data_IF_088590093258
#
_entry.id   IF_088590093258
#
_cell.length_a   1.000
_cell.length_b   1.000
_cell.length_c   1.000
_cell.angle_alpha   90.00
_cell.angle_beta   90.00
_cell.angle_gamma   90.00
#
_symmetry.space_group_name_H-M   'P 1'
#
loop_
_entity.id
_entity.type
_entity.pdbx_description
1 polymer ?
#
# COMPACT_ATOMS: atom_id res chain seq x y z
N UNK A 1 -0.06 17.60 -40.73
CA UNK A 1 -1.10 18.33 -40.37
C UNK A 1 -0.93 19.03 -39.19
N UNK A 2 -0.62 20.83 -39.02
CA UNK A 2 -1.19 21.80 -37.70
C UNK A 2 -2.69 21.70 -37.91
N UNK A 3 -2.90 21.61 -36.62
CA UNK A 3 -4.84 21.37 -36.60
C UNK A 3 -4.86 22.67 -35.24
N UNK A 4 -5.66 23.83 -35.37
CA UNK A 4 -5.84 25.23 -34.40
C UNK A 4 -7.38 25.54 -34.54
N UNK A 5 -8.13 24.90 -33.56
CA UNK A 5 -9.69 25.31 -33.58
C UNK A 5 -9.52 26.57 -32.28
N UNK A 6 -10.14 27.34 -32.50
CA UNK A 6 -10.76 28.61 -31.64
C UNK A 6 -11.98 28.19 -30.45
N UNK A 7 -11.04 28.39 -29.27
CA UNK A 7 -11.30 27.94 -27.91
C UNK A 7 -12.66 28.66 -27.72
N UNK A 8 -14.16 27.75 -27.35
CA UNK A 8 -14.98 28.56 -27.37
C UNK A 8 -15.09 27.77 -25.26
N UNK A 9 -16.19 28.10 -24.65
CA UNK A 9 -16.48 27.93 -22.97
C UNK A 9 -16.97 26.28 -23.32
N UNK A 10 -17.62 25.76 -24.55
CA UNK A 10 -17.86 24.43 -24.58
C UNK A 10 -17.07 23.39 -24.72
N UNK A 11 -15.44 23.69 -24.97
CA UNK A 11 -14.28 23.18 -25.63
C UNK A 11 -14.57 22.29 -24.30
N UNK A 12 -13.53 20.51 -25.11
CA UNK A 12 -13.49 19.89 -24.17
C UNK A 12 -12.00 19.87 -23.43
N UNK A 13 -10.83 20.57 -24.46
CA UNK A 13 -9.66 20.66 -23.84
C UNK A 13 -9.74 21.90 -22.82
N UNK A 14 -11.12 22.41 -22.52
CA UNK A 14 -10.83 23.43 -21.06
C UNK A 14 -10.55 22.59 -19.64
N UNK A 15 -10.25 21.56 -19.88
CA UNK A 15 -9.99 20.62 -18.37
C UNK A 15 -8.31 20.31 -18.66
N UNK A 16 -7.75 20.36 -20.02
CA UNK A 16 -6.65 19.77 -20.24
C UNK A 16 -5.32 21.43 -20.15
N UNK A 17 -4.60 21.25 -19.02
CA UNK A 17 -3.80 22.74 -19.05
C UNK A 17 -2.86 22.64 -20.40
N UNK A 18 -2.53 21.23 -20.79
CA UNK A 18 -0.94 20.88 -21.63
C UNK A 18 -1.58 19.47 -22.00
N UNK A 19 -1.44 19.44 -23.43
CA UNK A 19 -1.13 17.98 -24.16
C UNK A 19 -0.21 18.12 -24.84
N UNK A 20 1.02 17.20 -24.87
CA UNK A 20 2.27 17.24 -25.27
C UNK A 20 2.00 15.42 -25.68
N UNK A 21 2.64 15.06 -27.12
CA UNK A 21 1.92 13.79 -27.85
C UNK A 21 3.25 13.72 -28.83
N UNK A 22 3.79 12.76 -28.96
CA UNK A 22 5.15 12.67 -29.56
C UNK A 22 4.90 10.75 -30.39
N UNK A 23 4.72 10.68 -31.61
CA UNK A 23 4.16 9.82 -32.84
C UNK A 23 2.97 9.06 -31.98
N UNK A 24 2.23 9.95 -31.52
CA UNK A 24 1.30 9.67 -31.37
C UNK A 24 -0.26 9.85 -32.14
N UNK A 25 -1.60 8.88 -31.85
CA UNK A 25 -2.41 8.77 -32.96
C UNK A 25 -3.66 9.24 -31.74
N UNK A 26 -4.72 9.82 -32.20
CA UNK A 26 -6.24 9.95 -31.12
C UNK A 26 -7.20 10.04 -32.54
N UNK A 27 -7.67 8.85 -32.20
CA UNK A 27 -8.94 9.12 -32.68
C UNK A 27 -10.26 9.04 -31.64
N UNK A 28 -11.27 9.77 -31.70
CA UNK A 28 -12.69 9.88 -31.18
C UNK A 28 -13.50 9.44 -32.25
N UNK A 29 -14.31 8.77 -31.96
CA UNK A 29 -15.16 8.16 -32.36
C UNK A 29 -16.54 7.93 -31.61
N UNK A 30 -17.91 7.52 -32.06
CA UNK A 30 -19.24 7.19 -31.69
C UNK A 30 -19.12 5.77 -30.88
N UNK A 31 -18.28 5.08 -30.62
CA UNK A 31 -17.55 4.08 -30.38
C UNK A 31 -16.74 3.87 -28.86
N UNK A 32 -15.53 4.62 -29.52
CA UNK A 32 -14.76 4.56 -28.77
C UNK A 32 -13.41 5.96 -29.40
N UNK A 33 -12.54 5.59 -28.06
CA UNK A 33 -12.04 6.97 -27.61
C UNK A 33 -10.09 6.62 -27.90
N UNK A 34 -9.20 6.07 -29.13
CA UNK A 34 -8.64 5.29 -29.12
C UNK A 34 -7.57 6.77 -28.80
N UNK A 35 -6.41 5.87 -28.02
CA UNK A 35 -4.94 6.64 -28.34
C UNK A 35 -3.67 5.70 -28.38
N UNK A 36 -3.00 5.41 -29.18
CA UNK A 36 -1.97 5.05 -29.80
C UNK A 36 -0.76 5.73 -29.73
N UNK A 37 0.17 5.55 -28.97
CA UNK A 37 1.42 6.30 -29.18
C UNK A 37 2.72 6.14 -28.48
N UNK A 38 4.10 6.26 -28.95
CA UNK A 38 5.41 5.98 -28.13
C UNK A 38 5.61 7.03 -26.90
N UNK A 39 4.69 8.32 -26.95
CA UNK A 39 4.63 9.41 -25.88
C UNK A 39 3.42 9.94 -25.86
N UNK A 40 2.99 10.34 -24.47
CA UNK A 40 1.70 10.85 -24.48
C UNK A 40 1.95 11.98 -23.05
N UNK A 41 1.89 12.58 -22.64
CA UNK A 41 1.66 13.51 -21.42
C UNK A 41 0.37 14.48 -20.94
N UNK A 42 -0.12 14.59 -20.15
CA UNK A 42 -1.15 15.60 -20.19
C UNK A 42 -1.02 15.80 -18.69
N UNK A 43 -1.00 17.14 -19.08
CA UNK A 43 -1.64 18.05 -17.10
C UNK A 43 -3.03 18.41 -17.31
N UNK A 44 -3.48 17.42 -15.78
CA UNK A 44 -4.78 18.08 -15.78
C UNK A 44 -5.24 19.07 -14.34
N UNK A 45 -5.39 20.03 -14.20
CA UNK A 45 -4.58 21.06 -13.25
C UNK A 45 -4.04 20.76 -12.45
N UNK A 46 -3.75 19.84 -11.14
CA UNK A 46 -2.61 19.86 -10.15
C UNK A 46 -1.71 18.18 -10.89
N UNK A 47 -2.54 17.04 -11.94
CA UNK A 47 -2.06 16.04 -11.83
C UNK A 47 -1.24 16.38 -13.32
N UNK A 48 0.29 15.76 -13.09
CA UNK A 48 0.84 15.57 -14.65
C UNK A 48 0.88 14.14 -14.94
N UNK A 49 0.00 13.44 -15.99
CA UNK A 49 0.14 12.27 -16.50
C UNK A 49 0.81 12.07 -17.49
N UNK A 50 1.99 11.27 -17.58
CA UNK A 50 3.01 10.58 -18.66
C UNK A 50 2.58 8.92 -18.69
N UNK A 51 2.59 9.35 -19.84
CA UNK A 51 2.66 7.51 -20.57
C UNK A 51 3.47 7.31 -21.57
N UNK A 52 4.19 6.19 -21.74
CA UNK A 52 5.13 5.43 -22.85
C UNK A 52 4.27 4.42 -23.44
N UNK A 53 4.64 4.10 -24.51
CA UNK A 53 4.42 3.00 -25.25
C UNK A 53 2.83 2.45 -24.98
N UNK A 54 1.84 3.37 -25.29
CA UNK A 54 0.47 3.23 -24.79
C UNK A 54 -0.21 2.97 -26.05
N UNK A 55 -1.29 1.72 -25.46
CA UNK A 55 -2.60 1.91 -26.90
C UNK A 55 -3.65 2.19 -25.62
N UNK A 56 -4.62 2.94 -25.64
CA UNK A 56 -5.49 3.58 -24.54
C UNK A 56 -6.64 3.23 -25.08
N UNK A 57 -7.69 2.52 -25.32
CA UNK A 57 -9.08 2.48 -25.53
C UNK A 57 -10.06 2.59 -24.44
N UNK A 58 -10.29 3.80 -24.64
CA UNK A 58 -12.39 3.94 -23.70
C UNK A 58 -13.23 3.49 -24.68
N UNK A 59 -13.85 2.71 -24.31
CA UNK A 59 -15.48 2.85 -24.57
C UNK A 59 -16.49 3.98 -24.17
N UNK A 60 -17.22 4.26 -25.92
CA UNK A 60 -18.22 5.45 -25.07
C UNK A 60 -19.20 4.88 -25.77
N UNK A 61 -20.53 5.28 -25.35
CA UNK A 61 -21.67 5.50 -25.97
C UNK A 61 -22.38 6.10 -26.71
N UNK A 62 -21.58 6.90 -27.03
CA UNK A 62 -21.84 7.96 -27.84
C UNK A 62 -20.54 8.87 -28.09
N UNK A 63 -20.56 9.86 -29.15
CA UNK A 63 -19.64 10.61 -29.57
C UNK A 63 -19.00 12.00 -28.26
N UNK A 64 -18.33 12.09 -27.61
CA UNK A 64 -17.44 12.61 -26.61
C UNK A 64 -16.13 12.68 -26.80
N UNK A 65 -15.90 14.17 -26.01
CA UNK A 65 -14.59 14.79 -26.32
C UNK A 65 -14.39 14.69 -24.84
N UNK A 66 -15.20 14.76 -23.37
CA UNK A 66 -14.92 14.08 -22.83
C UNK A 66 -14.06 13.04 -22.42
N UNK A 67 -12.79 12.92 -22.64
CA UNK A 67 -11.53 12.03 -22.47
C UNK A 67 -11.56 11.36 -21.15
N UNK A 68 -11.45 12.61 -19.80
CA UNK A 68 -11.06 11.94 -18.28
C UNK A 68 -12.68 11.39 -17.73
N UNK A 69 -13.97 12.02 -18.70
CA UNK A 69 -14.89 11.15 -17.85
C UNK A 69 -15.38 10.11 -18.91
N UNK A 70 -14.45 9.82 -20.36
CA UNK A 70 -15.18 8.74 -20.66
C UNK A 70 -14.16 7.27 -20.01
N UNK A 71 -12.83 7.93 -19.86
CA UNK A 71 -12.20 6.49 -19.58
C UNK A 71 -11.80 6.16 -18.08
N UNK A 72 -12.46 6.83 -17.23
CA UNK A 72 -12.85 6.41 -16.10
C UNK A 72 -14.09 5.69 -15.92
N UNK A 73 -15.23 5.30 -16.98
CA UNK A 73 -16.08 4.46 -17.03
C UNK A 73 -15.80 3.41 -17.15
N UNK A 74 -14.97 2.98 -18.75
CA UNK A 74 -14.03 1.63 -19.41
C UNK A 74 -13.61 2.54 -20.18
N UNK A 75 -12.07 1.66 -19.74
CA UNK A 75 -10.44 2.14 -20.03
C UNK A 75 -9.84 0.32 -20.28
N UNK A 76 -9.07 0.34 -21.42
CA UNK A 76 -8.21 -0.57 -21.40
C UNK A 76 -7.10 0.18 -21.77
N UNK A 77 -5.82 -0.09 -20.97
CA UNK A 77 -4.20 0.58 -21.41
C UNK A 77 -3.62 -0.77 -21.51
N UNK A 78 -2.83 -0.78 -22.97
CA UNK A 78 -1.81 -2.17 -23.04
C UNK A 78 -0.38 -1.53 -24.01
N UNK A 79 0.54 -2.13 -23.80
CA UNK A 79 1.44 -1.73 -24.51
C UNK A 79 0.99 -1.69 -26.33
N UNK A 80 1.42 -0.43 -26.22
CA UNK A 80 1.02 -0.16 -27.98
C UNK A 80 2.18 -1.21 -28.89
N UNK A 81 3.87 -1.08 -28.11
CA UNK A 81 4.34 -2.50 -28.89
C UNK A 81 4.75 -3.57 -27.81
N UNK A 82 3.92 -4.87 -28.47
CA UNK A 82 3.81 -5.42 -27.25
C UNK A 82 4.99 -6.39 -26.86
N UNK A 83 6.25 -6.05 -27.80
CA UNK A 83 7.66 -6.59 -27.11
C UNK A 83 8.31 -5.38 -25.77
N UNK A 84 7.42 -4.61 -25.96
CA UNK A 84 7.61 -3.58 -24.61
C UNK A 84 6.89 -3.27 -23.54
N UNK A 85 7.11 -2.94 -22.29
CA UNK A 85 5.99 -2.53 -21.88
C UNK A 85 5.95 -0.97 -21.00
N UNK A 86 4.28 -0.78 -21.05
CA UNK A 86 3.75 0.77 -21.17
C UNK A 86 4.31 1.07 -19.22
N UNK A 87 4.71 2.32 -19.52
CA UNK A 87 5.15 2.95 -18.27
C UNK A 87 3.80 4.66 -18.45
N UNK A 88 3.67 3.93 -16.80
CA UNK A 88 2.88 5.06 -16.35
C UNK A 88 3.48 5.83 -15.45
N UNK A 89 3.26 7.58 -15.76
CA UNK A 89 3.97 8.35 -14.39
C UNK A 89 2.61 9.45 -14.14
N UNK A 90 2.26 9.27 -12.36
CA UNK A 90 1.44 10.25 -11.73
C UNK A 90 2.01 11.11 -11.34
N UNK A 91 2.19 12.55 -11.32
CA UNK A 91 2.61 13.41 -10.31
C UNK A 91 1.72 14.25 -9.83
N UNK A 92 2.37 14.84 -8.86
CA UNK A 92 1.43 15.96 -7.95
C UNK A 92 2.10 17.48 -8.49
N UNK A 93 1.91 18.27 -9.69
CA UNK A 93 2.72 19.76 -9.91
C UNK A 93 1.95 20.30 -8.79
N UNK A 94 1.00 20.82 -7.92
CA UNK A 94 0.69 21.18 -6.74
C UNK A 94 1.55 21.49 -5.57
N UNK A 95 2.02 20.17 -5.36
CA UNK A 95 3.19 20.02 -4.03
C UNK A 95 2.66 20.27 -3.11
N UNK A 96 1.52 20.03 -3.01
CA UNK A 96 0.56 20.16 -1.77
C UNK A 96 0.26 18.84 -1.27
N UNK A 97 0.31 17.47 -2.16
CA UNK A 97 0.00 16.07 -1.61
C UNK A 97 1.20 14.92 -2.10
N UNK A 98 2.26 15.83 -2.39
CA UNK A 98 3.69 15.31 -2.45
C UNK A 98 3.37 13.93 -2.92
N UNK A 99 3.05 13.77 -3.76
CA UNK A 99 2.41 12.20 -4.57
C UNK A 99 3.31 12.14 -6.23
N UNK A 100 3.97 10.72 -6.21
CA UNK A 100 4.76 10.54 -7.47
C UNK A 100 4.65 9.01 -7.63
N UNK A 101 4.53 8.27 -8.47
CA UNK A 101 3.71 7.21 -9.03
C UNK A 101 4.05 6.94 -10.47
N UNK A 102 5.36 5.74 -10.31
CA UNK A 102 5.62 5.15 -11.17
C UNK A 102 5.31 3.83 -11.25
N UNK A 103 4.18 3.31 -12.86
CA UNK A 103 3.86 2.44 -13.13
C UNK A 103 4.32 1.46 -14.35
N UNK A 104 4.50 0.39 -14.13
CA UNK A 104 5.04 -0.72 -15.16
C UNK A 104 3.99 -1.83 -15.55
N UNK A 105 3.14 -1.72 -16.56
CA UNK A 105 2.22 -2.48 -16.67
C UNK A 105 1.99 -2.98 -18.08
N UNK A 106 1.89 -4.34 -18.46
CA UNK A 106 1.05 -4.86 -19.30
C UNK A 106 -0.37 -4.18 -19.64
N UNK A 107 -1.01 -4.27 -19.11
CA UNK A 107 -2.38 -4.02 -18.98
C UNK A 107 -3.20 -3.40 -17.59
N UNK A 108 -3.14 -1.93 -17.83
CA UNK A 108 -4.26 -1.69 -16.88
C UNK A 108 -6.09 -1.49 -17.48
N UNK A 109 -6.87 -1.72 -16.85
CA UNK A 109 -8.38 -1.95 -17.35
C UNK A 109 -9.04 -1.34 -15.84
N UNK A 110 -9.82 -0.18 -16.34
CA UNK A 110 -10.91 0.51 -15.77
C UNK A 110 -12.87 -0.30 -16.29
N UNK A 111 -12.84 -0.70 -15.69
CA UNK A 111 -14.40 -1.34 -15.41
C UNK A 111 -15.41 -0.15 -14.34
N UNK A 112 -16.58 -0.78 -14.75
CA UNK A 112 -17.58 0.22 -14.13
C UNK A 112 -17.59 0.28 -12.06
N UNK A 113 -17.60 -0.53 -11.78
CA UNK A 113 -16.59 -1.36 -9.97
C UNK A 113 -15.34 -1.87 -10.37
N UNK A 114 -14.82 -1.71 -11.12
CA UNK A 114 -12.87 -2.16 -10.95
C UNK A 114 -11.79 -1.61 -11.85
N UNK A 115 -10.85 -1.59 -10.56
CA UNK A 115 -9.50 -1.19 -11.24
C UNK A 115 -8.52 -2.25 -10.99
N UNK A 116 -8.12 -2.67 -12.53
CA UNK A 116 -7.43 -3.60 -12.90
C UNK A 116 -5.89 -3.53 -13.00
N UNK A 117 -4.75 -3.40 -12.23
CA UNK A 117 -3.41 -3.62 -13.39
C UNK A 117 -2.64 -4.76 -12.92
N UNK A 118 -2.30 -5.39 -14.38
CA UNK A 118 -1.15 -6.34 -13.99
C UNK A 118 0.37 -5.59 -14.28
N UNK A 119 0.80 -5.62 -12.91
CA UNK A 119 1.91 -4.84 -12.41
C UNK A 119 3.20 -5.64 -12.99
N UNK A 120 4.32 -4.86 -13.27
CA UNK A 120 5.34 -5.69 -13.41
C UNK A 120 6.73 -4.70 -12.58
N UNK A 121 5.93 -3.61 -12.57
CA UNK A 121 6.58 -2.77 -11.71
C UNK A 121 5.55 -1.54 -10.97
N UNK A 122 5.25 -1.05 -10.02
CA UNK A 122 4.48 0.04 -9.46
C UNK A 122 5.88 0.47 -8.03
N UNK A 123 6.11 1.65 -8.52
CA UNK A 123 7.02 2.31 -7.48
C UNK A 123 6.51 3.90 -7.25
N UNK A 124 6.05 4.71 -5.38
CA UNK A 124 5.82 5.45 -5.71
C UNK A 124 6.35 6.12 -4.38
N UNK A 125 5.96 7.32 -3.98
CA UNK A 125 6.02 7.95 -3.07
C UNK A 125 4.91 8.63 -2.62
N UNK A 126 3.47 8.47 -1.34
CA UNK A 126 2.94 9.68 -1.27
C UNK A 126 2.96 9.92 0.32
N UNK A 127 3.31 11.14 0.93
CA UNK A 127 2.63 12.00 2.14
C UNK A 127 4.18 11.61 2.62
N UNK A 128 5.35 11.26 2.03
CA UNK A 128 7.04 10.90 2.66
C UNK A 128 6.54 9.11 2.83
N UNK A 129 5.77 8.43 2.98
CA UNK A 129 5.75 7.15 2.91
C UNK A 129 6.49 6.56 0.95
N UNK A 130 7.41 5.34 1.33
CA UNK A 130 7.73 4.77 -0.05
C UNK A 130 6.62 3.64 -0.40
N UNK A 131 6.31 2.99 -1.66
CA UNK A 131 5.67 1.91 -1.71
C UNK A 131 6.28 1.68 -2.82
N UNK A 132 6.61 -0.13 -2.91
CA UNK A 132 7.18 -0.50 -4.33
C UNK A 132 6.31 -2.27 -4.13
N UNK A 133 5.78 -2.58 -5.36
CA UNK A 133 5.45 -3.52 -5.89
C UNK A 133 5.70 -4.57 -7.35
N UNK A 134 6.37 -5.70 -6.78
CA UNK A 134 7.10 -6.22 -8.33
C UNK A 134 6.57 -7.16 -8.72
N UNK A 135 5.92 -7.91 -10.03
CA UNK A 135 5.39 -8.64 -10.27
C UNK A 135 3.82 -9.35 -9.47
N UNK A 136 3.15 -8.50 -10.06
CA UNK A 136 1.80 -9.38 -9.11
C UNK A 136 0.49 -8.42 -10.16
N UNK A 137 -0.58 -8.29 -9.18
CA UNK A 137 -1.66 -8.21 -9.71
C UNK A 137 -1.99 -6.36 -8.63
N UNK A 138 -2.76 -5.80 -9.01
CA UNK A 138 -3.75 -5.21 -8.25
C UNK A 138 -4.88 -4.83 -8.59
N UNK A 139 -5.98 -5.14 -7.97
CA UNK A 139 -7.28 -5.14 -7.97
C UNK A 139 -8.20 -4.30 -7.33
N UNK A 140 -8.89 -3.13 -7.42
CA UNK A 140 -9.20 -2.55 -6.46
C UNK A 140 -10.93 -2.31 -6.80
N UNK A 141 -11.34 -1.68 -5.75
CA UNK A 141 -12.80 -1.17 -5.91
C UNK A 141 -12.41 0.00 -6.58
N UNK A 142 -13.40 0.89 -7.98
CA UNK A 142 -13.87 2.10 -7.84
C UNK A 142 -15.00 2.19 -7.65
N UNK A 143 -15.48 2.99 -7.34
CA UNK A 143 -16.73 3.66 -7.18
C UNK A 143 -17.27 3.97 -8.53
N UNK A 144 -18.83 3.33 -8.72
CA UNK A 144 -19.61 3.62 -9.97
C UNK A 144 -19.71 4.93 -10.05
N UNK A 145 -20.09 6.15 -8.97
CA UNK A 145 -20.48 6.94 -9.01
C UNK A 145 -19.00 8.14 -9.27
N UNK A 146 -18.33 7.52 -9.54
CA UNK A 146 -17.21 8.34 -10.07
C UNK A 146 -17.46 9.65 -11.71
N UNK A 147 -17.42 10.61 -11.54
CA UNK A 147 -17.46 10.95 -13.12
C UNK A 147 -16.10 11.30 -13.63
N UNK A 148 -15.06 11.53 -12.86
CA UNK A 148 -14.01 12.51 -13.53
C UNK A 148 -13.06 11.64 -12.82
N UNK A 149 -11.50 11.80 -13.02
CA UNK A 149 -10.19 10.82 -12.62
C UNK A 149 -9.85 11.50 -11.04
N UNK A 150 -10.12 10.97 -10.16
CA UNK A 150 -9.87 11.51 -8.64
C UNK A 150 -8.53 10.38 -8.07
N UNK A 151 -7.69 10.50 -7.40
CA UNK A 151 -6.40 9.51 -7.24
C UNK A 151 -6.70 9.80 -5.82
N UNK A 152 -7.77 10.63 -5.17
CA UNK A 152 -7.63 10.60 -3.79
C UNK A 152 -9.24 9.00 -3.70
N UNK A 153 -10.15 9.26 -4.41
CA UNK A 153 -11.32 8.38 -4.61
C UNK A 153 -10.78 6.93 -5.32
N UNK A 154 -9.79 6.92 -5.91
CA UNK A 154 -9.10 5.64 -6.15
C UNK A 154 -8.61 5.03 -5.41
N UNK A 155 -7.44 5.88 -4.62
CA UNK A 155 -7.18 4.77 -3.44
C UNK A 155 -7.71 4.85 -2.13
N UNK A 156 -9.05 5.68 -2.10
CA UNK A 156 -10.17 5.19 -1.23
C UNK A 156 -11.02 3.70 -1.71
N UNK A 157 -11.34 3.94 -2.53
CA UNK A 157 -11.40 2.50 -3.19
C UNK A 157 -10.97 1.12 -3.39
N UNK A 158 -9.78 1.41 -4.07
CA UNK A 158 -8.65 0.32 -2.72
C UNK A 158 -8.52 0.14 -1.45
N UNK A 159 -8.65 1.08 -0.47
CA UNK A 159 -9.04 0.84 0.64
C UNK A 159 -10.19 0.12 1.25
N UNK A 160 -10.97 0.34 0.89
CA UNK A 160 -12.66 0.03 0.45
C UNK A 160 -12.38 -1.68 0.45
N UNK A 161 -12.13 -2.36 -1.29
CA UNK A 161 -12.11 -3.34 -1.48
C UNK A 161 -11.02 -3.72 -2.25
N UNK A 162 -9.83 -4.14 -1.76
CA UNK A 162 -9.05 -4.64 -3.04
C UNK A 162 -8.23 -6.18 -2.73
N UNK A 163 -7.23 -6.60 -3.65
CA UNK A 163 -6.55 -7.60 -3.64
C UNK A 163 -5.43 -7.26 -4.46
N UNK A 164 -4.19 -7.16 -3.32
CA UNK A 164 -2.91 -7.03 -3.69
C UNK A 164 -2.12 -8.09 -3.67
N UNK A 165 -1.43 -8.84 -5.00
CA UNK A 165 -0.24 -9.93 -5.12
C UNK A 165 0.68 -9.45 -5.52
N UNK A 166 2.07 -9.82 -4.90
CA UNK A 166 3.17 -9.24 -5.80
C UNK A 166 4.14 -9.89 -5.23
N UNK A 167 5.39 -10.49 -5.87
CA UNK A 167 6.54 -10.87 -5.60
C UNK A 167 7.25 -10.17 -4.77
N UNK A 168 7.53 -8.53 -4.79
CA UNK A 168 8.46 -8.18 -3.57
C UNK A 168 7.61 -6.94 -3.57
N UNK A 169 7.08 -6.86 -2.45
CA UNK A 169 6.29 -5.72 -1.90
C UNK A 169 7.28 -5.12 -0.89
N UNK A 170 7.48 -3.78 -0.99
CA UNK A 170 8.32 -2.96 -0.37
C UNK A 170 7.36 -1.73 0.31
N UNK A 171 7.66 -1.70 2.03
CA UNK A 171 6.76 -0.45 2.50
C UNK A 171 7.95 -0.01 3.72
N UNK A 172 8.21 1.35 3.20
CA UNK A 172 9.29 1.84 4.37
C UNK A 172 8.37 3.72 4.51
N UNK A 173 8.05 3.62 6.20
CA UNK A 173 7.75 4.23 6.82
C UNK A 173 9.16 4.44 8.02
N UNK A 174 9.43 6.02 8.59
CA UNK A 174 10.05 6.24 9.16
C UNK A 174 10.06 5.41 10.21
N UNK A 175 9.14 4.47 11.28
CA UNK A 175 8.86 3.92 12.28
C UNK A 175 8.90 2.30 11.91
N UNK A 176 8.68 1.70 10.53
CA UNK A 176 9.27 0.28 9.81
C UNK A 176 9.81 0.84 8.84
N UNK A 177 10.73 -0.31 8.26
CA UNK A 177 11.52 -0.77 7.45
C UNK A 177 10.93 -2.15 7.16
N UNK A 178 9.97 -2.80 5.97
CA UNK A 178 9.78 -4.05 5.86
C UNK A 178 9.75 -4.07 4.40
N UNK A 179 10.46 -5.64 3.90
CA UNK A 179 10.63 -5.84 2.88
C UNK A 179 9.48 -7.34 2.87
N UNK A 180 8.85 -7.55 2.17
CA UNK A 180 8.35 -8.94 1.69
C UNK A 180 8.31 -9.53 0.45
N UNK A 181 8.92 -10.95 0.97
CA UNK A 181 8.97 -11.62 -0.74
C UNK A 181 7.70 -12.70 -0.57
N UNK A 182 6.77 -12.21 -2.18
CA UNK A 182 5.67 -12.93 -2.21
C UNK A 182 4.81 -12.83 -0.86
N UNK A 183 3.30 -11.40 -1.31
CA UNK A 183 2.73 -10.81 -0.33
C UNK A 183 1.65 -11.38 -1.05
N UNK A 184 0.56 -11.03 -0.64
CA UNK A 184 -0.92 -11.02 -0.27
C UNK A 184 -1.96 -10.16 0.60
N UNK A 185 -2.35 -8.62 -0.17
CA UNK A 185 -2.50 -7.74 0.76
C UNK A 185 -4.27 -7.95 0.39
N UNK A 186 -5.22 -8.46 0.98
CA UNK A 186 -6.55 -8.10 0.79
C UNK A 186 -7.11 -7.27 1.71
N UNK A 187 -8.31 -6.14 1.29
CA UNK A 187 -8.77 -5.16 2.09
C UNK A 187 -10.53 -5.41 1.03
N UNK A 188 -10.93 -6.06 2.32
CA UNK A 188 -12.55 -6.50 2.31
C UNK A 188 -13.50 -5.80 3.23
N UNK A 189 -14.26 -5.11 3.22
CA UNK A 189 -15.44 -4.32 3.55
C UNK A 189 -14.94 -4.21 5.23
N UNK A 190 -14.73 -5.35 5.98
CA UNK A 190 -14.50 -5.03 7.59
C UNK A 190 -13.08 -5.20 8.19
N UNK A 191 -11.98 -5.38 7.00
CA UNK A 191 -10.72 -6.06 7.54
C UNK A 191 -9.43 -5.96 6.74
N UNK A 192 -8.65 -5.54 6.75
CA UNK A 192 -7.20 -5.84 6.24
C UNK A 192 -6.63 -7.07 6.78
N UNK A 193 -5.99 -7.66 5.80
CA UNK A 193 -5.57 -9.21 5.75
C UNK A 193 -4.06 -8.86 4.93
N UNK A 194 -2.92 -9.58 5.76
CA UNK A 194 -1.71 -9.53 5.25
C UNK A 194 -0.63 -11.11 5.19
N UNK A 195 -0.58 -11.22 3.77
CA UNK A 195 -0.02 -12.57 4.26
C UNK A 195 0.88 -12.90 2.89
N UNK A 196 2.10 -13.29 3.74
CA UNK A 196 3.28 -13.52 3.40
C UNK A 196 4.05 -14.81 3.46
N UNK A 197 4.75 -15.88 2.75
CA UNK A 197 5.79 -16.75 2.80
C UNK A 197 6.47 -16.24 3.33
N UNK A 198 7.46 -15.11 3.25
CA UNK A 198 8.46 -15.13 3.69
C UNK A 198 8.46 -13.47 3.58
N UNK A 199 8.84 -12.75 4.68
CA UNK A 199 9.09 -11.14 5.03
C UNK A 199 10.53 -11.04 6.06
N UNK A 200 11.11 -9.72 5.59
CA UNK A 200 12.34 -9.53 6.16
C UNK A 200 12.03 -8.21 6.96
N UNK A 201 12.56 -8.08 7.97
CA UNK A 201 12.06 -6.61 8.94
C UNK A 201 14.19 -5.98 9.13
N UNK A 202 13.88 -4.53 8.55
CA UNK A 202 15.65 -4.14 8.98
C UNK A 202 15.65 -3.37 9.59
N UNK A 203 16.54 -2.99 10.92
CA UNK A 203 16.56 -2.50 12.01
C UNK A 203 18.04 -1.64 12.46
N UNK A 204 18.72 -0.70 12.39
CA UNK A 204 20.02 0.04 12.23
C UNK A 204 20.97 -1.66 12.26
N UNK A 205 21.31 -1.56 11.24
CA UNK A 205 22.25 -3.44 11.36
C UNK A 205 21.98 -4.65 11.19
N UNK A 206 20.89 -4.91 11.64
CA UNK A 206 20.25 -6.63 11.73
C UNK A 206 18.97 -6.62 10.71
N UNK A 207 18.89 -7.91 10.33
CA UNK A 207 17.59 -7.78 9.22
C UNK A 207 17.14 -9.67 10.35
N UNK A 208 15.55 -9.29 10.37
CA UNK A 208 15.30 -10.21 11.15
C UNK A 208 14.01 -10.89 10.36
N UNK A 209 14.56 -12.41 9.96
CA UNK A 209 13.41 -12.79 8.69
C UNK A 209 12.33 -13.81 9.53
N UNK A 210 11.35 -13.72 8.49
CA UNK A 210 10.04 -14.43 9.04
C UNK A 210 9.35 -15.04 8.42
N UNK A 211 8.68 -16.36 8.56
CA UNK A 211 8.50 -17.32 7.46
C UNK A 211 6.83 -17.68 7.84
N UNK A 212 5.92 -17.36 6.69
CA UNK A 212 4.65 -17.76 6.72
C UNK A 212 4.05 -16.86 8.01
N UNK A 213 4.43 -15.39 7.35
CA UNK A 213 3.63 -14.51 8.02
C UNK A 213 2.42 -13.77 7.51
N UNK A 214 1.54 -13.93 8.71
CA UNK A 214 -0.37 -13.42 8.39
C UNK A 214 -0.54 -12.80 9.40
N UNK A 215 -1.42 -11.37 8.84
CA UNK A 215 -1.70 -10.52 9.54
C UNK A 215 -2.98 -10.18 9.57
N UNK A 216 -4.42 -10.26 9.86
CA UNK A 216 -5.27 -9.88 9.97
C UNK A 216 -5.79 -8.34 11.09
N UNK A 217 -6.27 -7.63 10.45
CA UNK A 217 -6.85 -6.77 11.60
C UNK A 217 -8.40 -6.02 11.22
N UNK A 218 -8.86 -5.02 12.05
CA UNK A 218 -10.25 -4.68 11.52
C UNK A 218 -9.82 -3.69 11.10
N UNK A 219 -10.71 -3.25 10.20
CA UNK A 219 -10.80 -1.64 9.28
C UNK A 219 -11.80 -0.94 10.50
N UNK A 220 -11.56 0.61 10.59
CA UNK A 220 -12.25 1.29 11.17
C UNK A 220 -13.48 1.79 10.41
N UNK A 221 -14.81 1.19 11.11
CA UNK A 221 -15.71 1.56 9.86
C UNK A 221 -15.99 3.21 9.10
N UNK A 222 -15.16 4.14 10.05
CA UNK A 222 -15.25 5.62 9.71
C UNK A 222 -13.90 5.49 8.45
N UNK A 223 -13.55 4.70 7.38
CA UNK A 223 -12.93 5.15 6.36
C UNK A 223 -13.45 6.10 5.54
N UNK A 224 -14.02 6.83 5.63
CA UNK A 224 -14.40 8.26 5.00
C UNK A 224 -13.55 9.30 4.76
N UNK A 225 -12.48 8.86 5.21
CA UNK A 225 -10.97 9.90 5.41
C UNK A 225 -9.46 9.81 5.39
N UNK A 226 -9.14 9.62 4.15
CA UNK A 226 -7.54 9.21 4.08
C UNK A 226 -7.28 10.21 4.22
N UNK A 227 -7.29 11.05 5.11
CA UNK A 227 -6.81 12.55 6.21
C UNK A 227 -6.89 11.73 7.60
N UNK A 228 -7.34 10.74 7.49
CA UNK A 228 -7.10 10.32 8.93
C UNK A 228 -6.25 8.65 8.54
N UNK A 229 -4.93 8.98 8.90
CA UNK A 229 -3.46 8.01 8.88
C UNK A 229 -3.94 6.74 9.83
N UNK A 230 -4.69 6.78 10.56
CA UNK A 230 -5.07 6.12 12.00
C UNK A 230 -6.24 5.24 11.68
N UNK A 231 -7.24 5.28 10.68
CA UNK A 231 -8.28 4.66 10.81
C UNK A 231 -7.65 3.25 10.57
N UNK A 232 -6.83 3.09 9.59
CA UNK A 232 -5.99 0.91 9.84
C UNK A 232 -5.34 1.05 11.30
N UNK A 233 -4.78 1.80 11.55
CA UNK A 233 -4.31 1.57 13.12
C UNK A 233 -5.27 1.39 13.72
N UNK A 234 -6.40 2.44 14.27
CA UNK A 234 -7.33 2.16 15.14
C UNK A 234 -7.91 0.70 15.27
N UNK A 235 -8.53 0.32 13.86
CA UNK A 235 -8.89 -0.86 13.56
C UNK A 235 -8.24 -1.77 14.24
N UNK A 236 -6.94 -1.97 13.64
CA UNK A 236 -6.14 -3.04 14.45
C UNK A 236 -5.85 -2.73 15.66
N UNK A 237 -5.75 -1.71 16.48
CA UNK A 237 -5.62 -2.06 17.94
C UNK A 237 -7.42 -2.15 18.42
N UNK A 238 -8.34 -2.20 17.31
CA UNK A 238 -9.44 -2.75 18.47
C UNK A 238 -9.79 -4.77 18.03
N UNK A 239 -9.08 -4.90 16.95
CA UNK A 239 -9.13 -6.34 16.47
C UNK A 239 -7.51 -6.42 15.71
N UNK A 240 -6.85 -7.31 16.05
CA UNK A 240 -5.64 -7.66 15.29
C UNK A 240 -5.24 -9.40 15.76
N UNK A 241 -5.05 -10.09 14.70
CA UNK A 241 -4.11 -11.46 15.04
C UNK A 241 -3.41 -11.00 14.23
N UNK A 242 -2.12 -11.24 14.40
CA UNK A 242 -0.66 -11.13 13.63
C UNK A 242 0.35 -12.43 14.14
N UNK A 243 0.89 -13.45 13.37
CA UNK A 243 1.07 -14.97 13.54
C UNK A 243 2.62 -14.77 11.93
N UNK A 244 3.32 -15.71 12.86
CA UNK A 244 4.41 -15.92 12.11
C UNK A 244 5.05 -17.38 12.76
N UNK A 245 5.28 -18.98 11.61
CA UNK A 245 5.72 -19.59 11.65
C UNK A 245 7.07 -19.67 12.14
N UNK A 246 8.25 -19.21 12.24
CA UNK A 246 9.38 -18.98 12.55
C UNK A 246 9.79 -17.66 12.22
N UNK A 247 10.90 -16.90 13.27
CA UNK A 247 11.77 -16.12 13.13
C UNK A 247 12.93 -16.30 13.27
N UNK A 248 13.99 -15.95 12.09
CA UNK A 248 15.36 -16.09 12.13
C UNK A 248 16.17 -14.78 12.55
N UNK A 249 17.01 -14.66 13.23
CA UNK A 249 18.01 -13.17 13.64
C UNK A 249 19.07 -13.85 12.63
N UNK A 250 19.17 -12.80 11.53
CA UNK A 250 20.60 -12.93 10.69
C UNK A 250 21.47 -12.86 11.70
N UNK A 251 22.66 -13.29 12.47
CA UNK A 251 24.05 -13.09 12.42
C UNK A 251 24.26 -11.77 13.19
N UNK A 252 23.66 -12.45 14.61
CA UNK A 252 24.13 -11.57 16.01
C UNK A 252 24.53 -12.98 17.00
N UNK A 253 25.71 -13.07 17.27
CA UNK A 253 26.40 -13.66 18.05
C UNK A 253 25.96 -13.92 19.07
N UNK A 254 24.84 -14.87 19.99
CA UNK A 254 24.63 -15.07 21.44
C UNK A 254 22.87 -14.58 22.11
N UNK A 255 22.61 -14.24 21.19
CA UNK A 255 21.22 -14.34 22.31
C UNK A 255 19.98 -14.45 20.87
N UNK A 256 18.86 -16.00 21.74
CA UNK A 256 17.93 -16.44 20.63
C UNK A 256 17.65 -16.83 19.35
N UNK A 257 18.19 -18.09 19.51
CA UNK A 257 18.19 -18.75 17.54
C UNK A 257 16.99 -19.32 17.15
N UNK A 258 15.90 -19.14 17.37
CA UNK A 258 14.45 -18.97 16.60
C UNK A 258 13.39 -18.96 17.77
N UNK A 259 12.35 -18.09 17.30
CA UNK A 259 11.23 -18.08 17.83
C UNK A 259 9.98 -18.42 16.71
N UNK A 260 9.32 -19.77 17.50
CA UNK A 260 8.21 -20.59 16.60
C UNK A 260 7.00 -20.26 17.16
N UNK A 261 5.93 -20.35 15.78
CA UNK A 261 4.28 -20.23 16.36
C UNK A 261 4.07 -19.10 17.13
N UNK A 262 5.01 -18.02 17.09
CA UNK A 262 4.61 -16.57 17.25
C UNK A 262 2.90 -16.02 16.91
N UNK A 263 2.24 -15.69 17.70
CA UNK A 263 0.99 -14.93 17.43
C UNK A 263 0.59 -13.79 18.17
N UNK A 264 0.36 -12.78 17.77
CA UNK A 264 -0.10 -11.80 18.71
C UNK A 264 -1.14 -12.01 18.78
N UNK A 265 -2.21 -11.10 19.61
CA UNK A 265 -3.76 -10.54 19.61
C UNK A 265 -4.30 -9.66 20.35
N UNK A 266 -4.69 -8.76 19.67
CA UNK A 266 -5.35 -7.57 20.10
C UNK A 266 -6.64 -7.78 20.21
N UNK A 267 -7.14 -7.46 21.32
CA UNK A 267 -8.85 -7.30 21.69
C UNK A 267 -8.84 -5.67 22.51
N UNK A 268 -9.77 -5.30 21.63
CA UNK A 268 -10.26 -3.82 22.39
C UNK A 268 -8.81 -3.32 23.24
N UNK A 269 -7.78 -3.04 22.66
CA UNK A 269 -6.49 -2.46 23.17
C UNK A 269 -5.96 -3.44 24.38
N UNK A 270 -6.55 -4.69 24.80
CA UNK A 270 -5.57 -5.81 25.47
C UNK A 270 -4.90 -6.59 24.11
N UNK A 271 -3.67 -6.39 24.79
CA UNK A 271 -2.93 -7.09 23.89
C UNK A 271 -2.29 -8.90 24.56
N UNK A 272 -1.97 -9.79 23.75
CA UNK A 272 -1.62 -11.14 24.21
C UNK A 272 -0.67 -11.85 22.93
N UNK A 273 0.64 -12.08 23.79
CA UNK A 273 2.08 -12.73 22.72
C UNK A 273 2.09 -14.47 23.29
N UNK A 274 1.67 -14.97 22.52
CA UNK A 274 2.44 -16.52 22.34
C UNK A 274 3.35 -17.35 21.66
N UNK A 275 4.41 -17.77 22.10
CA UNK A 275 5.02 -18.26 21.02
C UNK A 275 5.98 -19.28 21.59
N UNK A 276 6.80 -20.17 21.19
CA UNK A 276 8.15 -21.03 21.64
C UNK A 276 9.73 -20.02 21.33
N UNK A 277 10.20 -20.28 22.19
CA UNK A 277 11.63 -19.58 22.03
C UNK A 277 12.64 -20.98 22.41
N UNK A 278 13.68 -20.84 21.13
CA UNK A 278 14.49 -21.61 21.47
C UNK A 278 16.04 -21.07 22.42
N UNK A 279 16.30 -22.04 23.50
CA UNK A 279 17.48 -21.81 24.18
C UNK A 279 17.99 -22.59 23.96
N UNK A 280 18.05 -24.16 24.98
CA UNK A 280 18.51 -25.98 24.35
C UNK A 280 17.40 -26.37 24.58
N UNK A 281 16.36 -26.07 24.84
CA UNK A 281 15.06 -27.03 24.38
C UNK A 281 14.09 -25.64 24.05
N UNK A 282 12.94 -25.45 23.49
CA UNK A 282 11.84 -24.82 23.22
C UNK A 282 11.15 -24.47 24.86
N UNK A 283 10.91 -22.98 24.76
CA UNK A 283 10.52 -22.53 26.18
C UNK A 283 9.08 -22.02 25.59
N UNK A 284 7.76 -22.17 26.05
CA UNK A 284 6.87 -21.21 25.88
C UNK A 284 7.01 -19.85 26.65
N UNK A 285 6.53 -18.82 25.65
CA UNK A 285 6.65 -17.33 25.82
C UNK A 285 4.92 -16.71 25.89
N UNK A 286 4.60 -16.66 27.03
CA UNK A 286 3.27 -15.52 27.20
C UNK A 286 3.85 -14.00 27.81
N UNK A 287 2.94 -13.36 26.70
CA UNK A 287 2.86 -11.68 27.15
C UNK A 287 1.81 -11.47 26.88
N UNK A 288 1.31 -10.83 28.11
CA UNK A 288 0.03 -10.34 28.06
C UNK A 288 -0.18 -7.97 28.86
N UNK A 289 -0.79 -7.66 28.10
CA UNK A 289 -1.08 -6.44 28.15
C UNK A 289 -1.90 -5.72 27.51
N UNK A 290 -1.78 -3.97 27.91
CA UNK A 290 -2.48 -3.33 27.04
C UNK A 290 -1.76 -2.43 26.13
N UNK A 291 -2.44 -2.45 24.96
CA UNK A 291 -1.77 -1.20 23.34
C UNK A 291 -2.47 -0.19 23.82
N UNK A 292 -2.47 0.99 23.34
CA UNK A 292 -2.92 2.28 22.92
C UNK A 292 -2.68 3.15 22.17
N UNK A 293 -3.39 3.76 21.23
CA UNK A 293 -3.05 4.70 20.51
C UNK A 293 -3.18 6.11 20.80
N UNK A 294 -2.04 7.15 21.41
CA UNK A 294 -2.72 8.68 21.79
C UNK A 294 -2.56 9.24 20.58
N UNK A 295 -3.20 9.38 19.59
CA UNK A 295 -3.23 10.63 18.27
C UNK A 295 -2.80 12.10 18.53
N UNK A 296 -3.17 12.57 19.98
CA UNK A 296 -2.39 13.95 20.38
C UNK A 296 -1.04 14.33 20.52
N UNK A 297 -0.70 12.87 20.64
CA UNK A 297 0.72 13.00 20.62
C UNK A 297 1.71 12.16 19.89
N UNK A 298 1.18 11.63 19.05
CA UNK A 298 1.07 10.86 17.66
C UNK A 298 2.22 9.62 18.14
N UNK A 299 1.76 9.00 19.26
CA UNK A 299 2.24 7.94 19.74
C UNK A 299 1.62 6.58 20.02
N UNK A 300 1.78 5.44 20.12
CA UNK A 300 1.42 4.22 20.34
C UNK A 300 2.15 3.82 21.89
N UNK A 301 1.11 3.21 22.27
CA UNK A 301 2.23 2.86 23.78
C UNK A 301 1.75 1.43 24.19
N UNK A 302 2.28 0.49 24.48
CA UNK A 302 2.18 -0.71 24.73
C UNK A 302 2.55 -1.00 26.53
N UNK A 303 1.85 -1.22 27.16
CA UNK A 303 2.18 -1.29 28.89
C UNK A 303 2.19 -3.14 28.76
N UNK A 304 3.27 -3.36 28.84
CA UNK A 304 3.41 -4.73 29.71
C UNK A 304 2.92 -5.52 30.87
N UNK A 305 1.70 -6.07 31.16
CA UNK A 305 1.48 -6.36 32.76
C UNK A 305 2.12 -7.41 33.18
N UNK A 306 2.37 -8.64 32.26
CA UNK A 306 3.06 -9.98 32.59
C UNK A 306 4.05 -10.10 31.51
N UNK A 307 4.81 -10.86 31.60
CA UNK A 307 5.78 -11.52 30.49
C UNK A 307 6.68 -12.76 31.13
N UNK A 308 6.00 -14.04 30.67
CA UNK A 308 6.74 -15.14 31.39
C UNK A 308 7.51 -15.68 29.96
N UNK A 309 8.81 -16.34 30.00
CA UNK A 309 9.23 -17.55 29.52
C UNK A 309 9.66 -18.74 30.39
N UNK A 310 8.45 -19.30 30.05
CA UNK A 310 8.29 -21.36 31.26
C UNK A 310 8.05 -19.93 32.86
N UNK A 311 8.98 -20.65 33.45
CA UNK A 311 8.22 -19.69 34.99
C UNK A 311 8.98 -18.79 35.61
N UNK A 312 10.07 -18.14 34.32
CA UNK A 312 10.70 -17.05 34.69
C UNK A 312 9.98 -15.27 34.67
N UNK A 313 10.09 -14.76 34.69
CA UNK A 313 9.67 -13.12 34.27
C UNK A 313 10.69 -12.90 33.25
N UNK A 314 9.76 -12.15 31.97
CA UNK A 314 10.96 -11.69 30.77
C UNK A 314 10.48 -10.66 30.41
N UNK A 315 10.13 -9.66 31.00
CA UNK A 315 9.77 -8.58 30.43
C UNK A 315 10.88 -8.17 29.62
N UNK A 316 11.65 -7.61 30.24
CA UNK A 316 13.19 -7.27 28.97
C UNK A 316 13.49 -8.14 27.61
N UNK A 317 13.12 -9.47 27.44
CA UNK A 317 12.97 -10.02 26.65
C UNK A 317 11.57 -9.52 25.66
N UNK A 318 10.46 -9.88 25.75
CA UNK A 318 9.66 -9.15 25.27
C UNK A 318 9.73 -8.52 24.62
N UNK A 319 10.32 -7.28 25.57
CA UNK A 319 10.83 -5.38 24.70
C UNK A 319 11.54 -5.74 23.84
N UNK A 320 12.00 -6.87 23.81
CA UNK A 320 13.46 -6.91 22.68
C UNK A 320 12.66 -7.65 21.38
N UNK A 321 11.69 -8.51 21.55
CA UNK A 321 11.09 -8.91 20.46
C UNK A 321 10.52 -8.00 19.36
N UNK A 322 9.85 -6.90 20.36
CA UNK A 322 9.15 -5.43 19.92
C UNK A 322 10.17 -4.97 19.24
N UNK A 323 11.49 -4.43 19.61
CA UNK A 323 12.28 -3.74 18.68
C UNK A 323 13.07 -4.63 17.98
N UNK A 324 12.65 -5.64 17.44
CA UNK A 324 13.06 -5.96 15.95
C UNK A 324 11.78 -5.86 14.83
N UNK A 325 10.73 -5.72 15.60
CA UNK A 325 9.45 -5.34 13.92
C UNK A 325 9.78 -3.42 13.98
N UNK A 326 10.33 -2.70 14.67
CA UNK A 326 9.96 -1.36 15.07
C UNK A 326 11.35 -0.90 14.86
N UNK A 327 11.67 0.61 13.98
CA UNK A 327 13.14 1.25 14.50
C UNK A 327 13.65 1.55 15.57
N UNK A 328 14.72 1.94 16.03
CA UNK A 328 14.89 1.77 17.78
C UNK A 328 14.62 3.24 17.58
N UNK A 329 15.01 4.05 16.78
CA UNK A 329 14.92 5.41 17.23
C UNK A 329 13.62 6.49 17.58
N UNK A 330 12.49 5.31 16.81
CA UNK A 330 11.56 6.03 17.11
C UNK A 330 10.41 4.77 18.42
N UNK A 331 11.57 4.28 19.16
CA UNK A 331 10.88 3.79 20.17
C UNK A 331 11.77 3.62 21.92
N UNK A 332 11.26 4.49 22.72
CA UNK A 332 11.48 4.43 24.31
C UNK A 332 10.77 3.56 24.87
N UNK A 333 11.65 3.05 25.92
CA UNK A 333 11.24 1.52 26.74
C UNK A 333 11.25 2.65 28.25
N UNK A 334 10.14 2.67 28.83
CA UNK A 334 9.98 3.19 30.32
C UNK A 334 9.08 2.83 30.77
N UNK A 335 9.75 2.21 32.29
CA UNK A 335 9.63 0.94 33.15
C UNK A 335 9.08 -0.53 32.27
N UNK A 336 7.42 -0.29 32.30
CA UNK A 336 7.10 -1.43 31.87
C UNK A 336 6.31 -1.30 30.58
N UNK A 337 6.40 0.01 29.69
CA UNK A 337 5.94 0.58 28.45
C UNK A 337 6.78 0.53 27.52
N UNK A 338 6.76 0.41 26.05
CA UNK A 338 7.08 0.64 24.97
C UNK A 338 6.66 1.90 24.76
N UNK A 339 7.19 3.00 24.14
CA UNK A 339 6.24 4.10 23.42
C UNK A 339 6.98 4.04 22.31
N UNK A 340 5.89 3.80 21.22
CA UNK A 340 6.51 4.17 19.65
C UNK A 340 6.18 5.35 18.74
N UNK A 341 6.97 6.39 18.52
CA UNK A 341 6.60 7.48 18.06
C UNK A 341 6.09 7.22 16.37
N UNK A 342 5.52 7.82 15.96
CA UNK A 342 4.86 7.64 14.55
C UNK A 342 5.05 8.55 14.20
#
# INVERSE_FOLDING_TARGET
>A
MKFSTPLEDNNPLYGIDKLNASKAEVEMSHEVIDVKGDDLAVHLGPINFEVNNINMQCRVSEFTTAIDEACIQNTTIKPYDESKISKIRLSDLSEKKLYNLDIQTNELSIEEDDLFIEVKNIKGNYLNNHFGISRGELNCYKDPELKIIDVENLVYGCLKRSKIIGEKLSYQIPSLNMHINKASVIFDEDKMKLHSDYASFKNKGSVTYVAAMSLECDKDPIVVDINNPNAILNGCMRSMTFKLDRMDNGTQKGQVKDIKNFKLAVNTGNFKITGKVKFVFYVSLDVTGKVKHDPKKKQIVIDVNKAKVGKFSARSFALKIVKKFINVDNVKVVDNSIIIQL
#
